data_IF_943573634310
#
_entry.id   IF_943573634310
#
_cell.length_a   1.000
_cell.length_b   1.000
_cell.length_c   1.000
_cell.angle_alpha   90.00
_cell.angle_beta   90.00
_cell.angle_gamma   90.00
#
_symmetry.space_group_name_H-M   'P 1'
#
loop_
_entity.id
_entity.type
_entity.pdbx_description
1 polymer ?
#
# COMPACT_ATOMS: atom_id res chain seq x y z
N UNK A 1 41.40 -12.56 -8.07
CA UNK A 1 40.43 -12.61 -8.66
C UNK A 1 39.17 -12.44 -7.99
N UNK A 2 38.94 -11.37 -7.37
CA UNK A 2 37.45 -11.29 -6.89
C UNK A 2 36.32 -11.20 -7.46
N UNK A 3 35.58 -12.32 -6.47
CA UNK A 3 34.47 -12.30 -7.79
C UNK A 3 33.20 -11.73 -6.78
N UNK A 4 32.65 -11.23 -7.76
CA UNK A 4 31.81 -9.93 -7.86
C UNK A 4 30.69 -10.79 -7.48
N UNK A 5 30.38 -11.28 -6.27
CA UNK A 5 29.09 -11.89 -5.47
C UNK A 5 27.95 -11.03 -5.72
N UNK A 6 27.39 -10.14 -6.44
CA UNK A 6 26.40 -9.01 -6.57
C UNK A 6 24.82 -10.39 -6.66
N UNK A 7 25.19 -11.11 -5.79
CA UNK A 7 23.77 -11.73 -5.54
C UNK A 7 22.85 -10.44 -4.69
N UNK A 8 22.03 -9.55 -5.36
CA UNK A 8 21.23 -8.33 -4.89
C UNK A 8 20.24 -8.96 -3.66
N UNK A 9 20.08 -9.54 -3.08
CA UNK A 9 18.83 -10.07 -1.82
C UNK A 9 18.03 -9.02 -2.08
N UNK A 10 16.83 -10.05 -2.57
CA UNK A 10 15.97 -9.34 -3.63
C UNK A 10 14.50 -9.46 -2.56
N UNK A 11 14.74 -9.80 -1.61
CA UNK A 11 13.99 -10.18 0.06
C UNK A 11 13.57 -8.87 0.41
N UNK A 12 15.01 -8.10 0.72
CA UNK A 12 14.49 -6.69 1.23
C UNK A 12 13.74 -5.56 0.16
N UNK A 13 13.53 -5.81 -0.46
CA UNK A 13 13.11 -4.97 -1.27
C UNK A 13 11.08 -5.35 -1.51
N UNK A 14 11.08 -6.78 -1.21
CA UNK A 14 9.80 -7.20 -0.75
C UNK A 14 8.98 -6.62 0.78
N UNK A 15 9.91 -7.31 1.54
CA UNK A 15 9.95 -6.43 2.93
C UNK A 15 9.26 -5.22 3.08
N UNK A 16 10.36 -4.29 2.13
CA UNK A 16 10.04 -2.91 1.94
C UNK A 16 8.40 -2.70 1.17
N UNK A 17 8.16 -3.40 0.28
CA UNK A 17 6.85 -3.00 -0.59
C UNK A 17 5.71 -3.12 0.19
N UNK A 18 5.75 -4.70 0.89
CA UNK A 18 5.28 -5.01 2.07
C UNK A 18 4.59 -4.23 3.07
N UNK A 19 6.11 -3.79 3.65
CA UNK A 19 5.79 -2.40 4.68
C UNK A 19 4.80 -0.66 3.73
N UNK A 20 5.08 -0.50 2.99
CA UNK A 20 4.85 0.29 2.16
C UNK A 20 3.10 0.33 1.86
N UNK A 21 2.52 -1.33 1.76
CA UNK A 21 1.42 -1.54 1.45
C UNK A 21 0.83 -1.69 2.89
N UNK A 22 1.51 -2.26 4.00
CA UNK A 22 0.71 -1.85 5.61
C UNK A 22 0.16 -0.61 5.51
N UNK A 23 1.30 0.40 5.97
CA UNK A 23 1.74 1.73 6.39
C UNK A 23 0.38 2.64 5.22
N UNK A 24 0.00 2.22 4.10
CA UNK A 24 -1.14 2.86 3.22
C UNK A 24 -2.07 1.91 3.57
N UNK A 25 -3.02 0.77 4.13
CA UNK A 25 -3.53 0.52 4.21
C UNK A 25 -3.94 0.85 6.09
N UNK A 26 -3.04 1.36 6.71
CA UNK A 26 -3.52 1.95 8.07
C UNK A 26 -3.98 3.24 8.08
N UNK A 27 -3.11 3.80 7.32
CA UNK A 27 -3.33 5.26 7.00
C UNK A 27 -4.66 5.70 6.06
N UNK A 28 -5.16 5.37 5.31
CA UNK A 28 -6.10 5.35 4.12
C UNK A 28 -7.16 4.60 5.26
N UNK A 29 -7.45 3.39 6.39
CA UNK A 29 -8.67 3.18 6.64
C UNK A 29 -8.48 4.41 8.11
N UNK A 30 -7.64 5.01 8.57
CA UNK A 30 -8.02 6.19 9.72
C UNK A 30 -8.57 7.31 9.18
N UNK A 31 -7.91 7.66 7.61
CA UNK A 31 -9.01 8.31 6.68
C UNK A 31 -10.38 8.05 6.93
N UNK A 32 -10.95 6.95 6.54
CA UNK A 32 -11.79 6.56 6.22
C UNK A 32 -12.30 6.39 7.51
N UNK A 33 -12.12 5.98 8.99
CA UNK A 33 -12.82 6.16 10.25
C UNK A 33 -13.28 7.58 10.83
N UNK A 34 -11.87 9.16 10.17
CA UNK A 34 -12.19 10.12 10.68
C UNK A 34 -13.29 10.60 9.89
N UNK A 35 -13.28 10.26 8.34
CA UNK A 35 -14.47 10.40 7.03
C UNK A 35 -16.13 9.83 7.47
N UNK A 36 -15.74 8.95 8.35
CA UNK A 36 -17.35 7.79 8.44
C UNK A 36 -17.66 8.65 9.58
N UNK A 37 -17.60 9.22 10.74
CA UNK A 37 -17.20 9.85 11.52
C UNK A 37 -17.90 11.24 11.78
N UNK A 38 -17.37 11.88 10.57
CA UNK A 38 -17.29 13.45 10.17
C UNK A 38 -19.08 13.12 9.44
N UNK A 39 -19.19 12.22 8.69
CA UNK A 39 -20.48 12.24 7.65
C UNK A 39 -21.61 11.77 8.59
N UNK A 40 -21.19 11.47 9.89
CA UNK A 40 -22.01 10.24 10.37
C UNK A 40 -22.72 9.21 10.01
N UNK A 41 -22.02 8.07 9.20
CA UNK A 41 -22.36 7.26 8.34
C UNK A 41 -22.94 6.20 9.74
N UNK A 42 -23.96 5.92 9.57
CA UNK A 42 -24.36 4.37 10.53
C UNK A 42 -23.25 2.94 9.86
N UNK A 43 -22.73 2.69 9.04
CA UNK A 43 -22.10 1.75 8.93
C UNK A 43 -20.64 2.29 8.78
N UNK A 44 -19.46 1.55 8.46
CA UNK A 44 -18.29 2.09 8.66
C UNK A 44 -18.00 1.65 7.16
N UNK A 45 -18.56 2.35 5.68
CA UNK A 45 -18.45 2.64 4.65
C UNK A 45 -17.05 2.47 4.30
N UNK A 46 -16.81 4.13 4.29
CA UNK A 46 -15.23 4.43 3.98
C UNK A 46 -14.30 3.74 4.60
N UNK A 47 -14.41 3.21 5.77
CA UNK A 47 -13.43 2.45 6.48
C UNK A 47 -12.87 1.20 5.58
N UNK A 48 -13.38 0.74 4.54
CA UNK A 48 -13.13 0.28 4.08
C UNK A 48 -13.26 0.24 2.63
N UNK A 49 -13.94 1.18 2.16
CA UNK A 49 -13.77 1.54 0.95
C UNK A 49 -12.21 2.42 0.00
N UNK A 50 -11.47 3.25 1.30
CA UNK A 50 -10.82 3.88 1.13
C UNK A 50 -9.50 2.93 0.88
N UNK A 51 -9.40 1.93 1.67
CA UNK A 51 -8.34 1.07 1.70
C UNK A 51 -7.90 0.27 0.66
N UNK A 52 -9.34 -0.27 0.60
CA UNK A 52 -9.73 -1.04 -0.97
C UNK A 52 -9.01 -0.11 -2.16
N UNK A 53 -9.60 1.23 -2.42
CA UNK A 53 -9.26 2.22 -3.82
C UNK A 53 -7.58 2.55 -3.28
N UNK A 54 -7.37 2.54 -2.39
CA UNK A 54 -5.62 3.34 -2.20
C UNK A 54 -4.82 1.64 -2.11
N UNK A 55 -5.39 0.45 -2.26
CA UNK A 55 -4.56 -0.72 -2.74
C UNK A 55 -4.64 -1.29 -4.49
N UNK A 56 -5.76 -0.58 -5.12
CA UNK A 56 -5.62 -1.00 -6.15
C UNK A 56 -5.00 0.08 -7.01
N UNK A 57 -4.67 1.44 -6.55
CA UNK A 57 -4.40 2.91 -6.87
C UNK A 57 -2.68 2.43 -6.52
N UNK A 58 -2.11 1.96 -5.70
CA UNK A 58 -0.59 1.20 -5.32
C UNK A 58 -0.42 0.25 -6.67
N UNK A 59 -1.82 -0.78 -6.47
CA UNK A 59 -1.14 -1.45 -7.51
C UNK A 59 -1.22 -1.12 -9.10
N UNK A 60 -1.82 -0.09 -9.26
CA UNK A 60 -2.12 0.10 -10.56
C UNK A 60 -0.72 1.39 -11.05
N UNK A 61 0.07 1.91 -9.94
CA UNK A 61 1.39 2.53 -9.97
C UNK A 61 2.00 1.42 -9.93
N UNK A 62 2.61 0.30 -9.67
CA UNK A 62 3.22 -0.58 -9.82
C UNK A 62 3.06 -1.03 -11.52
N UNK A 63 2.19 -1.22 -11.74
CA UNK A 63 1.77 -1.53 -12.95
C UNK A 63 2.56 -0.90 -13.75
N UNK A 64 2.26 0.08 -14.04
CA UNK A 64 2.25 1.00 -14.87
C UNK A 64 4.52 1.57 -14.26
N UNK A 65 4.87 1.18 -13.62
CA UNK A 65 6.36 1.40 -13.46
C UNK A 65 6.95 -0.10 -13.92
N UNK A 66 6.32 -0.56 -13.95
CA UNK A 66 6.58 -1.87 -14.57
C UNK A 66 6.54 -1.89 -16.20
N UNK A 67 5.85 -1.34 -16.61
CA UNK A 67 5.57 -1.36 -18.34
C UNK A 67 6.48 -0.23 -18.60
N UNK A 68 7.01 0.91 -18.25
CA UNK A 68 7.64 2.18 -18.84
C UNK A 68 8.62 2.01 -17.49
#
# INVERSE_FOLDING_TARGET
MASNFKSKKNYFKYINLGFQILILLFISGYIGVFFDSYFKFEYPFLVFFFPFVAFIIYLYRIYYLLIK
#
